data_IF_573071742286
#
_entry.id   IF_573071742286
#
_cell.length_a   1.000
_cell.length_b   1.000
_cell.length_c   1.000
_cell.angle_alpha   90.00
_cell.angle_beta   90.00
_cell.angle_gamma   90.00
#
_symmetry.space_group_name_H-M   'P 1'
#
loop_
_entity.id
_entity.type
_entity.pdbx_description
1 polymer ?
#
# COMPACT_ATOMS: atom_id res chain seq x y z
N UNK A 1 38.47 -18.33 4.80
CA UNK A 1 37.70 -19.28 5.26
C UNK A 1 36.17 -18.76 4.52
N UNK A 2 35.77 -19.76 3.96
CA UNK A 2 33.99 -18.19 3.66
C UNK A 2 33.39 -19.31 4.54
N UNK A 3 31.96 -18.55 5.28
CA UNK A 3 31.02 -18.93 5.87
C UNK A 3 29.84 -18.22 4.97
N UNK A 4 29.29 -18.91 4.36
CA UNK A 4 27.93 -18.69 3.72
C UNK A 4 27.01 -18.98 4.50
N UNK A 5 25.95 -18.23 4.94
CA UNK A 5 24.80 -18.36 5.68
C UNK A 5 23.82 -18.52 4.97
N UNK A 6 23.77 -19.53 4.08
CA UNK A 6 21.92 -19.10 3.29
C UNK A 6 21.52 -19.13 4.77
N UNK A 7 20.66 -18.52 5.26
CA UNK A 7 19.61 -17.70 6.05
C UNK A 7 18.52 -17.01 5.25
N UNK A 8 17.19 -18.03 4.70
CA UNK A 8 15.99 -17.28 4.74
C UNK A 8 15.50 -16.89 5.39
N UNK A 9 15.54 -15.20 5.05
CA UNK A 9 15.03 -14.48 5.65
C UNK A 9 13.42 -14.28 5.14
N UNK A 10 12.81 -14.98 6.04
CA UNK A 10 11.57 -14.52 5.44
C UNK A 10 11.12 -13.36 6.63
N UNK A 11 11.28 -12.16 5.56
CA UNK A 11 10.44 -11.00 5.66
C UNK A 11 9.19 -10.85 5.70
N UNK A 12 8.37 -11.23 6.42
CA UNK A 12 7.01 -10.20 6.44
C UNK A 12 6.25 -10.10 5.85
N UNK A 13 4.78 -11.53 5.52
CA UNK A 13 3.80 -11.63 5.12
C UNK A 13 2.45 -10.93 5.47
N UNK A 14 2.98 -9.66 5.76
CA UNK A 14 2.09 -8.71 6.62
C UNK A 14 1.81 -7.24 6.39
N UNK A 15 2.79 -6.76 5.65
CA UNK A 15 3.84 -5.30 6.19
C UNK A 15 3.20 -3.96 5.36
N UNK A 16 3.72 -4.51 3.94
CA UNK A 16 4.26 -3.04 2.72
C UNK A 16 4.37 -3.69 1.69
N UNK A 17 3.73 -3.44 0.24
CA UNK A 17 4.16 -3.83 -1.08
C UNK A 17 4.05 -2.86 -1.98
N UNK A 18 4.86 -2.58 -2.87
CA UNK A 18 4.86 -2.33 -4.20
C UNK A 18 4.08 -3.06 -5.46
N UNK A 19 2.96 -1.90 -5.91
CA UNK A 19 1.90 -2.61 -6.66
C UNK A 19 2.13 -1.99 -8.32
N UNK A 20 1.72 -2.44 -9.37
CA UNK A 20 1.18 -1.55 -10.31
C UNK A 20 -0.36 -0.52 -9.95
N UNK A 21 -0.16 0.33 -10.41
CA UNK A 21 -1.59 0.75 -10.24
C UNK A 21 -3.10 0.01 -10.58
N UNK A 22 -2.60 -0.57 -11.91
CA UNK A 22 -3.99 -1.20 -11.94
C UNK A 22 -4.69 -2.62 -11.42
N UNK A 23 -3.10 -2.64 -10.52
CA UNK A 23 -3.24 -4.45 -9.73
C UNK A 23 -4.36 -3.95 -8.58
N UNK A 24 -4.62 -2.53 -8.05
CA UNK A 24 -5.44 -1.94 -7.08
C UNK A 24 -6.60 -1.84 -7.28
N UNK A 25 -7.26 -2.49 -8.76
CA UNK A 25 -8.54 -2.12 -8.94
C UNK A 25 -8.80 -3.86 -8.51
N UNK A 26 -7.97 -4.77 -8.02
CA UNK A 26 -8.45 -6.05 -7.88
C UNK A 26 -7.61 -6.64 -6.84
N UNK A 27 -6.81 -5.93 -5.61
CA UNK A 27 -6.58 -5.50 -4.56
C UNK A 27 -8.19 -5.91 -3.45
N UNK A 28 -7.95 -6.92 -2.19
CA UNK A 28 -8.76 -7.10 -1.82
C UNK A 28 -8.19 -7.10 -0.45
N UNK A 29 -8.84 -5.68 0.39
CA UNK A 29 -8.49 -5.71 2.01
C UNK A 29 -8.37 -4.02 2.32
N UNK A 30 -8.23 -3.95 3.60
CA UNK A 30 -8.30 -2.50 3.87
C UNK A 30 -6.67 -1.97 4.04
N UNK A 31 -6.23 -1.00 2.97
CA UNK A 31 -5.24 -0.72 3.01
C UNK A 31 -5.20 1.22 3.17
N UNK A 32 -4.11 1.44 3.53
CA UNK A 32 -3.50 2.83 3.22
C UNK A 32 -2.52 2.90 2.14
N UNK A 33 -2.36 4.01 0.82
CA UNK A 33 -1.31 4.99 0.68
C UNK A 33 -0.53 5.17 1.13
N UNK A 34 1.10 4.95 0.37
CA UNK A 34 2.40 5.69 1.12
C UNK A 34 2.92 6.31 -0.25
N UNK A 35 3.52 7.29 0.59
CA UNK A 35 4.60 8.15 -0.18
C UNK A 35 5.65 7.87 -0.72
N UNK A 36 6.72 8.16 -1.74
CA UNK A 36 8.21 7.85 -1.55
C UNK A 36 8.80 8.31 -0.51
N UNK A 37 8.59 8.81 0.10
CA UNK A 37 9.15 9.16 1.33
C UNK A 37 9.38 8.04 2.48
N UNK A 38 8.08 7.59 2.44
CA UNK A 38 7.45 6.31 3.07
C UNK A 38 6.75 6.38 3.84
N UNK A 39 6.08 7.76 4.20
CA UNK A 39 5.05 7.83 4.96
C UNK A 39 3.72 7.66 4.39
N UNK A 40 2.92 7.96 5.56
CA UNK A 40 1.28 7.31 4.78
C UNK A 40 0.24 8.18 4.55
N UNK A 41 -0.08 8.45 3.46
CA UNK A 41 -1.27 9.01 2.72
C UNK A 41 -2.34 9.23 3.89
N UNK A 42 -2.86 8.39 3.66
CA UNK A 42 -4.25 7.94 4.03
C UNK A 42 -4.92 6.48 4.03
N UNK A 43 -6.21 5.89 3.78
CA UNK A 43 -6.94 4.83 4.04
C UNK A 43 -7.26 4.62 2.37
N UNK A 44 -7.19 4.02 1.65
CA UNK A 44 -7.67 3.85 0.64
C UNK A 44 -9.52 3.40 0.86
N UNK A 45 -10.33 4.14 0.00
CA UNK A 45 -11.60 4.17 0.43
C UNK A 45 -12.21 3.46 -0.81
N UNK A 46 -11.84 3.90 -2.02
CA UNK A 46 -12.14 2.84 -3.53
C UNK A 46 -11.09 3.44 -4.12
N UNK A 47 -10.86 2.35 -5.00
CA UNK A 47 -10.01 2.43 -6.67
C UNK A 47 -11.01 2.21 -7.30
N UNK A 48 -10.92 3.34 -8.53
CA UNK A 48 -11.60 2.86 -9.47
C UNK A 48 -10.86 3.06 -10.88
N UNK A 49 -11.56 2.96 -12.07
CA UNK A 49 -10.53 3.28 -13.70
C UNK A 49 -11.54 4.62 -14.20
N UNK A 50 -10.50 5.39 -14.35
CA UNK A 50 -10.81 6.84 -15.25
C UNK A 50 -10.44 7.02 -15.98
N UNK A 51 -10.92 6.55 -17.44
CA UNK A 51 -10.01 6.63 -18.96
C UNK A 51 -8.95 5.34 -18.80
N UNK A 52 -7.49 6.11 -18.83
CA UNK A 52 -6.61 5.33 -18.69
C UNK A 52 -6.05 5.77 -17.23
N UNK A 53 -6.23 6.23 -16.36
CA UNK A 53 -5.72 6.64 -15.28
C UNK A 53 -6.56 5.28 -14.03
N UNK A 54 -5.86 5.55 -13.05
CA UNK A 54 -6.39 4.43 -11.66
C UNK A 54 -5.99 5.88 -10.81
N UNK A 55 -7.54 6.03 -10.14
CA UNK A 55 -8.49 6.61 -9.43
C UNK A 55 -7.95 6.49 -7.55
N UNK A 56 -7.46 6.68 -6.71
CA UNK A 56 -7.53 6.10 -5.76
C UNK A 56 -7.57 7.34 -4.84
N UNK A 57 -9.24 6.70 -3.95
CA UNK A 57 -9.77 7.63 -3.17
C UNK A 57 -9.25 7.14 -1.43
N UNK A 58 -8.17 8.47 -1.13
CA UNK A 58 -7.72 8.35 0.26
C UNK A 58 -9.00 8.83 1.20
N UNK A 59 -8.52 8.62 2.23
CA UNK A 59 -8.97 9.79 3.90
C UNK A 59 -7.79 9.46 4.32
N UNK A 60 -8.05 11.07 4.72
CA UNK A 60 -6.77 11.87 5.27
C UNK A 60 -7.13 12.34 6.28
N UNK A 61 -7.55 11.79 7.81
CA UNK A 61 -8.33 12.85 8.56
C UNK A 61 -9.33 12.98 8.22
N UNK A 62 -9.85 14.25 8.33
CA UNK A 62 -11.34 14.47 8.09
C UNK A 62 -11.83 14.92 6.47
N UNK A 63 -9.97 15.01 5.77
CA UNK A 63 -10.41 15.54 4.15
C UNK A 63 -10.54 13.90 3.65
N UNK A 64 -11.31 13.54 2.22
CA UNK A 64 -11.09 12.70 1.33
C UNK A 64 -10.22 13.36 -0.32
N UNK A 65 -9.20 12.42 -0.67
CA UNK A 65 -8.59 13.22 -1.88
C UNK A 65 -8.50 12.12 -2.76
N UNK A 66 -8.74 12.54 -3.46
CA UNK A 66 -8.05 11.80 -4.92
C UNK A 66 -6.92 11.62 -5.64
N UNK A 67 -6.01 10.56 -5.54
CA UNK A 67 -5.02 10.65 -6.55
C UNK A 67 -4.89 9.75 -7.57
N UNK A 68 -4.42 10.30 -8.65
CA UNK A 68 -4.41 9.85 -10.09
C UNK A 68 -3.39 9.34 -10.16
N UNK A 69 -3.20 7.92 -10.83
CA UNK A 69 -1.95 7.11 -11.21
C UNK A 69 -1.85 6.94 -12.37
N UNK A 70 -0.87 6.76 -13.29
CA UNK A 70 -0.81 5.88 -14.53
C UNK A 70 -0.97 4.37 -13.90
N UNK A 71 -1.50 3.58 -15.06
CA UNK A 71 -1.68 2.12 -14.85
C UNK A 71 -0.49 1.54 -14.81
N UNK A 72 0.35 1.86 -15.09
CA UNK A 72 2.18 1.02 -14.67
C UNK A 72 2.45 1.69 -14.00
N UNK A 73 2.31 3.11 -13.06
CA UNK A 73 2.97 3.60 -11.81
C UNK A 73 2.90 2.69 -10.54
N UNK A 74 4.04 2.64 -10.33
CA UNK A 74 4.31 2.23 -9.06
C UNK A 74 4.03 2.56 -7.61
N UNK A 75 3.29 2.22 -7.30
CA UNK A 75 2.13 2.62 -5.77
C UNK A 75 2.49 1.46 -4.55
N UNK A 76 2.68 2.50 -3.47
CA UNK A 76 2.96 1.49 -2.38
C UNK A 76 2.15 1.33 -1.46
N UNK A 77 1.57 0.28 -1.03
CA UNK A 77 0.13 0.09 0.28
C UNK A 77 0.84 -0.63 1.29
N UNK A 78 0.27 -0.43 2.17
CA UNK A 78 0.05 -1.28 3.93
C UNK A 78 -0.72 -1.13 4.07
N UNK A 79 -1.45 -2.48 4.66
CA UNK A 79 -2.16 -2.90 5.78
C UNK A 79 -2.39 -1.31 6.44
N UNK A 80 -3.93 -1.20 6.42
CA UNK A 80 -4.21 -0.03 7.48
C UNK A 80 -4.72 -1.05 8.67
N UNK A 81 -4.13 -0.80 9.80
CA UNK A 81 -4.17 -1.03 11.08
C UNK A 81 -5.42 -0.23 11.88
N UNK A 82 -6.01 0.86 11.25
CA UNK A 82 -6.80 1.28 12.30
C UNK A 82 -6.61 2.27 13.57
N UNK A 83 -5.27 2.29 13.86
CA UNK A 83 -4.24 3.10 14.90
C UNK A 83 -4.50 1.95 15.62
N UNK A 84 -4.67 0.84 15.53
CA UNK A 84 -4.90 -0.30 16.64
C UNK A 84 -2.86 -0.25 16.73
N UNK A 85 -2.79 -0.16 18.17
CA UNK A 85 -1.43 -0.42 18.67
C UNK A 85 -1.18 -1.99 18.16
N UNK A 86 0.27 -2.43 17.66
CA UNK A 86 0.42 -4.05 17.49
C UNK A 86 -0.09 -4.85 18.91
N UNK A 87 -0.19 -5.65 18.80
CA UNK A 87 -1.29 -6.58 19.34
C UNK A 87 0.11 -7.70 19.87
N UNK A 88 1.08 -7.17 20.71
CA UNK A 88 2.04 -8.05 21.70
C UNK A 88 1.35 -9.14 22.01
N UNK A 89 1.79 -10.51 22.07
CA UNK A 89 1.28 -11.21 22.41
C UNK A 89 2.20 -11.25 23.92
#
# INVERSE_FOLDING_TARGET
>A
MPSTVVGMTVEDFGGRRTVAAEELLVVVGDYQLVDTGGEPIGRIESVAQDGLAVVVTVTRGEDIEGVEFAPEEQVTIEPYDGGKAPVVP
#
